data_IF_061113362602
#
_entry.id   IF_061113362602
#
_cell.length_a   1.000
_cell.length_b   1.000
_cell.length_c   1.000
_cell.angle_alpha   90.00
_cell.angle_beta   90.00
_cell.angle_gamma   90.00
#
_symmetry.space_group_name_H-M   'P 1'
#
loop_
_entity.id
_entity.type
_entity.pdbx_description
1 polymer ?
#
# COMPACT_ATOMS: atom_id res chain seq x y z
N UNK A 1 17.52 -14.39 -7.91
CA UNK A 1 15.92 -14.20 -7.27
C UNK A 1 14.79 -14.69 -7.66
N UNK A 2 14.61 -15.59 -6.71
CA UNK A 2 13.32 -16.96 -7.28
C UNK A 2 12.19 -16.29 -7.65
N UNK A 3 11.82 -15.05 -6.67
CA UNK A 3 10.29 -14.69 -6.91
C UNK A 3 10.22 -13.79 -8.64
N UNK A 4 10.90 -13.24 -8.68
CA UNK A 4 11.00 -12.27 -10.08
C UNK A 4 11.18 -13.04 -11.33
N UNK A 5 12.03 -14.49 -11.12
CA UNK A 5 12.15 -15.60 -11.99
C UNK A 5 10.68 -16.76 -11.82
N UNK A 6 9.94 -17.23 -11.25
CA UNK A 6 8.94 -17.06 -11.08
C UNK A 6 7.71 -16.54 -11.93
N UNK A 7 7.76 -15.07 -11.27
CA UNK A 7 6.52 -14.04 -12.29
C UNK A 7 6.99 -14.22 -13.50
N UNK A 8 8.10 -13.81 -13.80
CA UNK A 8 8.57 -14.14 -15.84
C UNK A 8 7.81 -15.27 -16.09
N UNK A 9 7.90 -16.12 -15.56
CA UNK A 9 7.15 -17.17 -16.22
C UNK A 9 5.81 -17.62 -16.02
N UNK A 10 5.42 -16.91 -15.17
CA UNK A 10 3.73 -16.76 -14.81
C UNK A 10 2.70 -15.71 -15.99
N UNK A 11 4.25 -14.74 -16.09
CA UNK A 11 3.35 -13.39 -17.57
C UNK A 11 3.56 -14.59 -18.79
N UNK A 12 4.90 -15.41 -19.27
CA UNK A 12 4.77 -15.92 -19.88
C UNK A 12 3.56 -17.01 -20.45
N UNK A 13 3.47 -17.59 -19.34
CA UNK A 13 2.97 -18.66 -19.13
C UNK A 13 1.16 -17.99 -19.82
N UNK A 14 1.22 -16.78 -19.30
CA UNK A 14 -0.24 -16.38 -19.87
C UNK A 14 -0.24 -15.57 -21.06
N UNK A 15 0.80 -15.25 -21.72
CA UNK A 15 1.09 -15.11 -22.98
C UNK A 15 0.95 -15.50 -24.03
N UNK A 16 1.15 -16.95 -23.81
CA UNK A 16 1.33 -18.11 -24.63
C UNK A 16 -0.38 -18.77 -24.37
N UNK A 17 -1.03 -18.61 -23.09
CA UNK A 17 -2.39 -19.01 -23.42
C UNK A 17 -3.52 -18.35 -24.08
N UNK A 18 -2.96 -16.95 -23.66
CA UNK A 18 -3.54 -15.75 -24.85
C UNK A 18 -3.67 -16.19 -26.71
N UNK A 19 -2.13 -16.34 -26.87
CA UNK A 19 -1.76 -16.61 -28.63
C UNK A 19 -2.60 -18.08 -28.91
N UNK A 20 -2.78 -19.17 -27.79
CA UNK A 20 -3.50 -20.46 -28.02
C UNK A 20 -5.11 -19.90 -27.98
N UNK A 21 -5.62 -18.89 -27.37
CA UNK A 21 -6.43 -18.62 -27.31
C UNK A 21 -7.47 -17.77 -28.79
N UNK A 22 -6.05 -16.96 -29.14
CA UNK A 22 -6.44 -16.03 -30.22
C UNK A 22 -6.53 -16.77 -31.69
N UNK A 23 -6.10 -17.88 -31.70
CA UNK A 23 -5.37 -19.29 -32.34
C UNK A 23 -4.01 -18.55 -33.53
N UNK A 24 -3.48 -17.86 -32.51
CA UNK A 24 -1.72 -17.52 -33.50
C UNK A 24 -0.79 -18.93 -33.18
N UNK A 25 -1.49 -19.37 -32.16
CA UNK A 25 -0.68 -21.07 -31.90
C UNK A 25 -1.85 -22.19 -32.12
N UNK A 26 -1.34 -23.43 -32.24
CA UNK A 26 -2.21 -24.51 -31.65
C UNK A 26 -2.56 -24.22 -30.24
N UNK A 27 -3.96 -24.98 -30.02
CA UNK A 27 -4.13 -24.96 -28.70
C UNK A 27 -3.43 -25.99 -27.68
N UNK A 28 -3.46 -25.89 -26.84
CA UNK A 28 -2.62 -26.36 -25.89
C UNK A 28 -0.76 -26.69 -25.87
N UNK A 29 -0.25 -25.75 -26.85
CA UNK A 29 1.32 -25.54 -27.47
C UNK A 29 2.29 -24.85 -26.81
N UNK A 30 1.65 -24.22 -25.53
CA UNK A 30 2.13 -23.10 -24.67
C UNK A 30 3.61 -24.06 -23.79
N UNK A 31 4.63 -23.56 -24.15
CA UNK A 31 5.76 -24.13 -24.13
C UNK A 31 6.32 -23.89 -22.21
N UNK A 32 5.81 -23.17 -22.00
CA UNK A 32 5.63 -22.89 -20.65
C UNK A 32 5.28 -23.81 -19.79
N UNK A 33 4.26 -24.68 -20.12
CA UNK A 33 4.02 -25.50 -19.48
C UNK A 33 4.51 -26.83 -18.57
N UNK A 34 4.63 -26.89 -17.68
CA UNK A 34 5.84 -27.87 -16.78
C UNK A 34 6.75 -27.40 -16.27
N UNK A 35 6.97 -25.71 -16.81
CA UNK A 35 8.03 -25.32 -16.14
C UNK A 35 8.47 -25.20 -14.69
N UNK A 36 9.22 -26.04 -13.56
CA UNK A 36 9.19 -26.15 -12.60
C UNK A 36 9.66 -24.36 -11.73
N UNK A 37 8.47 -24.28 -10.72
CA UNK A 37 8.86 -23.09 -9.98
C UNK A 37 9.55 -22.63 -8.89
N UNK A 38 10.86 -21.97 -9.11
CA UNK A 38 11.82 -21.95 -8.15
C UNK A 38 11.25 -21.97 -6.27
N UNK A 39 11.48 -22.62 -5.62
CA UNK A 39 11.05 -22.72 -4.23
C UNK A 39 11.18 -21.54 -3.76
N UNK A 40 10.19 -20.84 -3.15
CA UNK A 40 10.49 -19.20 -2.30
C UNK A 40 9.55 -19.45 -0.82
N UNK A 41 11.24 -19.43 0.11
CA UNK A 41 11.17 -19.19 1.28
C UNK A 41 10.27 -18.10 1.87
N UNK A 42 9.24 -18.49 2.79
CA UNK A 42 8.67 -17.13 3.67
C UNK A 42 9.35 -16.62 4.28
N UNK A 43 9.46 -15.13 4.47
CA UNK A 43 10.02 -14.32 5.27
C UNK A 43 9.33 -13.82 6.13
N UNK A 44 9.03 -14.52 7.36
CA UNK A 44 7.60 -14.30 8.45
C UNK A 44 8.58 -13.65 9.44
N UNK A 45 8.85 -11.87 9.82
CA UNK A 45 9.61 -11.82 10.76
C UNK A 45 8.56 -10.41 11.56
N UNK A 46 7.61 -10.65 12.42
CA UNK A 46 7.62 -9.78 13.27
C UNK A 46 8.28 -8.77 13.90
N UNK A 47 7.40 -7.51 14.10
CA UNK A 47 8.45 -6.69 15.20
C UNK A 47 8.34 -6.94 16.33
N UNK A 48 9.24 -6.49 17.62
CA UNK A 48 8.92 -7.23 18.87
C UNK A 48 8.37 -5.59 19.14
N UNK A 49 8.04 -5.56 20.59
CA UNK A 49 7.67 -4.23 21.30
C UNK A 49 8.76 -3.46 21.09
N UNK A 50 10.02 -4.06 21.72
CA UNK A 50 10.85 -2.82 21.44
C UNK A 50 11.31 -2.56 20.62
N UNK A 51 11.29 -3.14 19.17
CA UNK A 51 11.36 -2.35 18.23
C UNK A 51 10.09 -1.44 17.66
N UNK A 52 8.68 -1.59 17.87
CA UNK A 52 7.70 -0.88 17.51
C UNK A 52 8.15 0.63 18.51
N UNK A 53 8.43 0.52 19.94
CA UNK A 53 8.53 1.54 20.55
C UNK A 53 9.66 2.62 19.85
N UNK A 54 11.02 1.39 19.45
CA UNK A 54 12.11 2.22 19.12
C UNK A 54 11.46 3.43 17.40
N UNK A 55 10.74 2.74 17.02
CA UNK A 55 9.88 3.25 15.82
C UNK A 55 9.19 4.27 16.08
N UNK A 56 8.13 3.89 17.55
CA UNK A 56 7.54 5.58 17.82
C UNK A 56 8.10 6.07 18.37
N UNK A 57 9.44 6.41 18.70
CA UNK A 57 10.27 7.44 19.40
C UNK A 57 11.02 7.99 18.03
N UNK A 58 11.60 7.32 16.84
CA UNK A 58 12.45 7.83 15.56
C UNK A 58 11.10 8.48 14.83
N UNK A 59 10.11 8.38 14.28
CA UNK A 59 8.80 8.71 13.70
C UNK A 59 8.47 10.25 14.86
N UNK A 60 8.31 10.52 16.34
CA UNK A 60 8.48 11.28 16.77
C UNK A 60 8.96 12.47 16.70
N UNK A 61 10.67 12.11 16.72
CA UNK A 61 11.93 13.45 16.49
C UNK A 61 12.06 13.09 14.64
N UNK A 62 12.01 12.39 14.12
CA UNK A 62 12.42 12.91 12.58
C UNK A 62 11.57 13.73 12.30
N UNK A 63 10.70 14.65 12.47
CA UNK A 63 9.65 15.91 12.05
C UNK A 63 10.74 17.35 12.22
N UNK A 64 11.48 16.91 13.51
CA UNK A 64 12.62 18.20 14.08
C UNK A 64 13.84 17.81 13.47
N UNK A 65 13.58 16.53 13.51
CA UNK A 65 15.75 16.14 12.93
C UNK A 65 15.30 16.23 11.32
N UNK A 66 14.60 16.58 10.84
CA UNK A 66 14.39 17.08 9.27
C UNK A 66 14.89 15.54 8.44
N UNK A 67 14.06 14.43 9.59
CA UNK A 67 14.32 13.23 8.35
C UNK A 67 13.12 12.96 7.47
N UNK A 68 12.32 13.50 8.10
CA UNK A 68 11.18 13.18 7.18
C UNK A 68 9.83 14.60 7.29
N UNK A 69 8.89 14.86 6.54
CA UNK A 69 7.92 15.40 6.63
C UNK A 69 7.01 15.08 7.95
N UNK A 70 6.14 15.44 8.93
CA UNK A 70 5.28 15.80 9.60
C UNK A 70 4.34 14.40 9.09
N UNK A 71 3.87 15.17 8.16
CA UNK A 71 2.92 13.78 7.14
C UNK A 71 3.56 13.01 6.70
N UNK A 72 4.78 12.41 6.21
CA UNK A 72 5.17 11.15 6.33
C UNK A 72 5.34 10.57 7.46
N UNK A 73 5.92 11.12 8.40
CA UNK A 73 5.97 10.56 10.37
C UNK A 73 4.59 9.82 10.35
N UNK A 74 3.13 10.47 10.15
CA UNK A 74 1.94 9.98 10.21
C UNK A 74 1.43 9.01 9.63
N UNK A 75 1.44 9.20 8.33
CA UNK A 75 1.49 7.82 7.29
C UNK A 75 2.14 6.51 7.90
N UNK A 76 3.30 6.84 8.24
CA UNK A 76 3.89 5.46 8.82
C UNK A 76 3.60 5.12 9.96
N UNK A 77 2.89 6.09 10.49
CA UNK A 77 2.10 5.49 11.62
C UNK A 77 0.32 5.20 11.88
N UNK A 78 -0.12 5.35 10.44
CA UNK A 78 -1.23 5.39 10.33
C UNK A 78 -1.36 3.80 10.05
N UNK A 79 -0.64 3.32 8.94
CA UNK A 79 -0.20 2.12 8.15
C UNK A 79 0.13 1.25 9.62
N UNK A 80 1.05 1.78 10.70
CA UNK A 80 0.95 0.67 11.92
C UNK A 80 -0.37 0.43 12.51
N UNK A 81 -1.07 1.94 12.64
CA UNK A 81 -2.03 1.56 13.77
C UNK A 81 -3.43 0.86 12.94
N UNK A 82 -3.95 1.23 11.55
CA UNK A 82 -4.75 0.73 10.60
C UNK A 82 -4.36 -0.85 10.10
N UNK A 83 -3.09 -1.22 9.85
CA UNK A 83 -3.06 -2.15 8.66
C UNK A 83 -3.74 -1.55 7.26
N UNK A 84 -3.68 -0.69 6.81
CA UNK A 84 -4.37 -0.17 5.86
C UNK A 84 -3.02 -0.70 4.85
N UNK A 85 -3.35 -0.33 3.56
CA UNK A 85 -2.46 -0.39 2.60
C UNK A 85 -2.07 0.54 1.69
N UNK A 86 -0.50 0.92 1.57
CA UNK A 86 0.19 1.97 1.74
C UNK A 86 -0.45 3.28 0.96
N UNK A 87 -1.24 2.98 -0.17
CA UNK A 87 -1.94 3.63 -1.56
C UNK A 87 -3.44 3.76 -0.29
N UNK A 88 -3.83 2.68 0.18
CA UNK A 88 -5.22 3.74 1.08
C UNK A 88 -4.84 4.80 1.66
N UNK A 89 -3.57 4.94 2.85
CA UNK A 89 -3.56 5.83 3.97
C UNK A 89 -2.94 7.01 2.63
N UNK A 90 -2.09 6.44 1.69
CA UNK A 90 -1.43 7.92 1.04
C UNK A 90 -2.73 9.11 0.23
N UNK A 91 -3.64 8.27 -0.21
CA UNK A 91 -4.53 8.94 -0.92
C UNK A 91 -5.79 9.45 -0.39
N UNK A 92 -5.88 9.24 1.06
CA UNK A 92 -6.59 9.44 2.06
C UNK A 92 -6.88 11.13 1.90
N UNK A 93 -8.59 11.46 2.32
CA UNK A 93 -8.54 12.81 2.19
C UNK A 93 -9.85 12.99 3.60
N UNK A 94 -9.63 13.93 4.19
CA UNK A 94 -10.16 14.46 4.99
C UNK A 94 -11.64 14.39 4.87
N UNK A 95 -12.12 14.53 3.74
CA UNK A 95 -13.64 14.11 3.28
C UNK A 95 -14.29 12.98 3.75
N UNK A 96 -12.92 11.67 3.61
CA UNK A 96 -13.02 10.73 3.84
C UNK A 96 -12.82 9.59 5.58
N UNK A 97 -13.19 11.22 6.16
CA UNK A 97 -12.71 10.70 7.89
C UNK A 97 -14.42 11.04 8.26
N UNK A 98 -14.77 10.42 9.57
CA UNK A 98 -15.81 10.58 10.25
C UNK A 98 -15.44 10.29 11.35
N UNK A 99 -14.98 11.27 12.08
CA UNK A 99 -14.57 11.54 13.69
C UNK A 99 -15.66 10.95 14.52
N UNK A 100 -16.73 11.31 14.52
CA UNK A 100 -17.73 11.11 15.53
C UNK A 100 -18.40 9.25 15.56
N UNK A 101 -18.16 8.70 14.07
CA UNK A 101 -18.57 7.74 13.81
C UNK A 101 -17.43 6.57 13.72
N UNK A 102 -16.01 7.43 14.60
CA UNK A 102 -14.81 6.90 14.25
C UNK A 102 -14.52 5.88 12.48
N UNK A 103 -14.49 6.62 12.03
CA UNK A 103 -14.81 6.04 10.79
C UNK A 103 -13.44 6.22 9.63
N UNK A 104 -13.12 5.28 8.58
CA UNK A 104 -12.07 6.45 7.56
C UNK A 104 -12.74 5.22 6.15
N UNK A 105 -13.00 5.97 5.28
CA UNK A 105 -13.66 5.83 3.69
C UNK A 105 -12.41 5.41 2.74
N UNK A 106 -12.24 4.52 2.59
CA UNK A 106 -11.09 3.91 1.39
C UNK A 106 -11.87 3.90 0.37
N UNK A 107 -11.67 4.73 -0.75
CA UNK A 107 -12.08 4.84 -2.08
C UNK A 107 -11.96 4.05 -2.85
N UNK A 108 -10.61 3.54 -2.99
CA UNK A 108 -9.68 3.44 -3.81
C UNK A 108 -8.93 1.59 -3.11
N UNK A 109 -9.75 0.75 -2.59
CA UNK A 109 -9.47 -0.59 -2.45
C UNK A 109 -9.40 -1.20 -3.43
N UNK A 110 -8.47 -2.29 -3.89
CA UNK A 110 -8.07 -3.63 -4.71
C UNK A 110 -9.58 -4.28 -4.58
N UNK A 111 -10.56 -4.33 -4.06
CA UNK A 111 -11.99 -4.65 -3.98
C UNK A 111 -13.06 -3.53 -3.78
N UNK A 112 -12.63 -2.79 -4.43
CA UNK A 112 -13.50 -1.29 -4.30
C UNK A 112 -13.76 -1.05 -2.96
N UNK A 113 -14.64 0.19 -2.76
CA UNK A 113 -14.48 0.99 -1.74
C UNK A 113 -14.85 0.37 -0.37
N UNK A 114 -14.55 0.95 0.35
CA UNK A 114 -14.38 -0.06 2.08
C UNK A 114 -14.65 1.01 3.24
N UNK A 115 -15.21 0.86 4.56
CA UNK A 115 -14.86 1.61 5.73
C UNK A 115 -14.56 0.46 6.08
N UNK A 116 -13.53 1.47 7.02
CA UNK A 116 -12.52 0.95 7.96
C UNK A 116 -12.68 1.70 9.78
N UNK A 117 -13.05 0.87 10.85
CA UNK A 117 -12.76 2.06 11.97
C UNK A 117 -11.44 2.49 12.52
N UNK A 118 -11.67 3.49 12.42
CA UNK A 118 -10.70 4.40 13.26
C UNK A 118 -10.09 4.59 14.31
N UNK A 119 -8.84 3.54 15.09
CA UNK A 119 -9.14 3.37 16.39
C UNK A 119 -8.80 5.26 17.02
N UNK A 120 -8.99 5.29 18.39
CA UNK A 120 -8.71 6.59 19.42
C UNK A 120 -7.32 6.72 18.60
N UNK A 121 -6.18 6.67 18.89
CA UNK A 121 -4.78 6.54 18.46
C UNK A 121 -4.55 6.74 16.85
N UNK A 122 -5.42 6.69 16.55
CA UNK A 122 -5.12 6.97 14.76
C UNK A 122 -5.75 8.61 14.65
N UNK A 123 -6.94 8.66 15.28
CA UNK A 123 -7.68 10.16 15.42
C UNK A 123 -6.54 10.46 15.51
N UNK A 124 -5.75 10.67 16.99
CA UNK A 124 -5.38 11.47 17.31
C UNK A 124 -3.92 11.83 16.61
N UNK A 125 -3.50 11.22 15.31
CA UNK A 125 -2.45 11.36 14.49
C UNK A 125 -2.81 12.07 13.57
N UNK A 126 -4.54 12.03 13.78
CA UNK A 126 -4.68 12.90 12.36
C UNK A 126 -5.51 14.09 12.99
N UNK A 127 -5.90 14.45 13.64
CA UNK A 127 -6.17 15.20 14.09
C UNK A 127 -5.00 16.57 14.36
N UNK A 128 -3.80 15.75 15.02
CA UNK A 128 -2.48 16.13 15.27
C UNK A 128 -2.08 17.10 13.47
N UNK A 129 -2.74 16.51 12.84
CA UNK A 129 -1.60 17.36 11.18
C UNK A 129 -2.69 18.45 10.71
N UNK A 130 -1.92 19.31 10.02
CA UNK A 130 -2.34 20.47 9.42
C UNK A 130 -3.48 20.15 8.28
N UNK A 131 -4.67 20.95 8.64
CA UNK A 131 -5.56 20.34 7.49
C UNK A 131 -5.35 21.86 6.03
N UNK A 132 -4.56 20.75 4.70
CA UNK A 132 -4.56 21.50 3.67
C UNK A 132 -5.98 21.32 2.66
N UNK A 133 -6.49 22.50 2.71
CA UNK A 133 -7.19 22.40 1.58
C UNK A 133 -7.67 21.66 0.26
N UNK A 134 -8.37 20.38 0.40
CA UNK A 134 -8.42 19.69 -1.21
C UNK A 134 -7.32 18.67 -1.41
N UNK A 135 -6.14 18.66 -0.70
CA UNK A 135 -4.70 17.66 -0.88
C UNK A 135 -5.02 16.25 0.03
N UNK A 136 -4.57 15.51 -0.42
CA UNK A 136 -4.46 13.83 0.22
C UNK A 136 -3.54 14.72 1.91
N UNK A 137 -4.08 13.21 2.96
CA UNK A 137 -3.17 13.79 3.93
C UNK A 137 -1.57 13.86 4.08
N UNK A 138 -0.66 13.23 3.12
CA UNK A 138 0.31 12.95 2.86
C UNK A 138 1.17 14.12 2.00
N UNK A 139 0.31 14.57 1.01
CA UNK A 139 0.73 16.12 0.42
C UNK A 139 0.60 17.55 0.92
N UNK A 140 1.82 17.60 1.82
CA UNK A 140 1.93 18.95 2.22
C UNK A 140 2.88 19.72 1.57
N UNK A 141 2.97 19.17 0.12
CA UNK A 141 3.57 20.19 -0.87
C UNK A 141 3.09 19.77 -2.44
N UNK A 142 2.68 20.74 -3.11
CA UNK A 142 2.44 21.06 -4.18
C UNK A 142 2.88 19.90 -5.67
N UNK A 143 4.21 19.38 -5.22
CA UNK A 143 4.82 18.93 -5.61
C UNK A 143 4.36 17.08 -5.97
N UNK A 144 3.46 16.47 -6.59
CA UNK A 144 3.34 15.04 -6.99
C UNK A 144 3.76 14.16 -6.53
N UNK A 145 2.99 13.76 -5.47
CA UNK A 145 2.93 12.17 -5.19
C UNK A 145 2.17 11.74 -6.49
N UNK A 146 2.84 11.28 -7.25
CA UNK A 146 2.70 10.28 -8.66
C UNK A 146 1.41 9.24 -7.97
N UNK A 147 -0.16 9.72 -8.26
CA UNK A 147 -0.92 8.30 -8.17
C UNK A 147 -0.86 8.23 -9.65
N UNK A 148 -0.39 6.92 -10.16
CA UNK A 148 -0.37 6.44 -11.07
C UNK A 148 -1.81 6.20 -11.06
N UNK A 149 -2.62 6.36 -12.14
CA UNK A 149 -4.73 6.21 -12.40
C UNK A 149 -4.24 4.32 -12.34
N UNK A 150 -4.80 3.43 -11.68
CA UNK A 150 -4.93 1.93 -12.03
C UNK A 150 -5.68 1.87 -13.42
N UNK A 151 -4.85 2.05 -14.60
CA UNK A 151 -5.08 1.71 -15.45
C UNK A 151 -5.72 0.14 -15.12
N UNK A 152 -6.87 -0.01 -15.66
CA UNK A 152 -7.73 -0.51 -15.77
C UNK A 152 -7.52 -2.35 -16.91
#
# INVERSE_FOLDING_TARGET
MPTVANRAVDILVKMFNLADGWGWRPAGSNPCRGVARSKVEKHERFLTREELHRLGEALRAAPAERLASVHAAAAIRLLVLTGCRRNEILCLRWDDLNFDAGEMRLRDSKTGARTVPMASAAAEVLRGLPRTNGISLVSGDRTRIICLPATC
#
